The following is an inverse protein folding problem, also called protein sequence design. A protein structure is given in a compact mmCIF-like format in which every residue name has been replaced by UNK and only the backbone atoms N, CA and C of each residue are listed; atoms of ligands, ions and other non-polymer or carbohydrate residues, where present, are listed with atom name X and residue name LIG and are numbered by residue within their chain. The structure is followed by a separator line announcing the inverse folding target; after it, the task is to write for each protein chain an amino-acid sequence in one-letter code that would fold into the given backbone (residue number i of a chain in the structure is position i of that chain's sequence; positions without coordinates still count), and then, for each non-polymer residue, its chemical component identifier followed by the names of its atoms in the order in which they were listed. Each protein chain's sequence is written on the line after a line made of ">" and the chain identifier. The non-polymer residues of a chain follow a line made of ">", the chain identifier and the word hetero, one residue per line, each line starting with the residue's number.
data_IF_977771614979
#
_entry.id   IF_977771614979
#
_cell.length_a   1.000
_cell.length_b   1.000
_cell.length_c   1.000
_cell.angle_alpha   90.00
_cell.angle_beta   90.00
_cell.angle_gamma   90.00
#
_symmetry.space_group_name_H-M   'P 1'
#
loop_
_entity.id
_entity.type
_entity.pdbx_description
1 polymer ?
#
# COMPACT_ATOMS: atom_id res chain seq x y z
N UNK A 1 16.58 12.83 -1.19
CA UNK A 1 16.22 11.38 -2.51
C UNK A 1 17.02 9.99 -1.63
N UNK A 2 16.23 9.52 -1.04
CA UNK A 2 16.82 8.97 0.17
C UNK A 2 17.23 6.80 -1.05
N UNK A 3 18.04 7.47 -1.77
CA UNK A 3 18.43 6.27 -2.46
C UNK A 3 19.56 5.95 -1.81
N UNK A 4 19.64 4.35 -1.24
CA UNK A 4 20.53 3.81 -0.37
C UNK A 4 21.06 2.83 -1.00
N UNK A 5 22.30 3.83 -1.91
CA UNK A 5 23.14 3.73 -2.91
C UNK A 5 24.28 2.43 -2.30
N UNK A 6 24.51 2.20 -1.29
CA UNK A 6 25.36 1.11 -0.60
C UNK A 6 25.24 -0.19 -0.54
N UNK A 7 25.93 -1.30 -0.39
CA UNK A 7 25.23 -2.63 -0.49
C UNK A 7 24.88 -3.34 -1.65
N UNK A 8 24.14 -4.54 -1.63
CA UNK A 8 23.53 -5.33 -2.26
C UNK A 8 21.96 -4.47 -2.26
N UNK A 9 20.92 -4.68 -3.61
CA UNK A 9 19.75 -4.54 -3.48
C UNK A 9 19.00 -5.35 -3.29
N UNK A 10 19.35 -6.47 -2.70
CA UNK A 10 18.49 -7.72 -2.37
C UNK A 10 19.52 -8.20 -0.88
N UNK A 11 19.06 -9.01 -0.12
CA UNK A 11 19.40 -9.41 0.51
C UNK A 11 18.60 -10.53 1.74
N UNK A 12 18.57 -11.90 1.90
CA UNK A 12 17.55 -12.72 1.85
C UNK A 12 18.23 -13.58 3.36
N UNK A 13 17.43 -13.65 4.52
CA UNK A 13 18.09 -14.42 5.39
C UNK A 13 17.07 -15.55 5.57
N UNK A 14 17.79 -16.62 5.89
CA UNK A 14 17.32 -17.86 5.62
C UNK A 14 16.42 -17.85 7.08
N UNK A 15 15.10 -18.24 7.39
CA UNK A 15 13.94 -18.57 8.30
C UNK A 15 14.51 -18.13 9.79
N UNK A 16 15.42 -19.62 9.75
CA UNK A 16 16.08 -19.86 10.78
C UNK A 16 16.80 -18.35 11.46
N UNK A 17 17.83 -17.52 10.72
CA UNK A 17 18.74 -16.80 11.30
C UNK A 17 17.35 -14.89 11.23
N UNK A 18 16.29 -15.27 10.83
CA UNK A 18 14.90 -14.41 11.35
C UNK A 18 14.78 -14.98 12.69
N UNK A 19 14.24 -16.25 12.83
CA UNK A 19 13.54 -16.74 14.09
C UNK A 19 14.48 -16.33 15.65
N UNK A 20 16.02 -16.08 14.87
CA UNK A 20 16.90 -16.15 15.89
C UNK A 20 16.96 -14.26 16.50
N UNK A 21 16.62 -13.41 15.73
CA UNK A 21 16.73 -12.00 15.37
C UNK A 21 15.21 -11.66 15.97
N UNK A 22 13.95 -11.86 15.98
CA UNK A 22 12.49 -11.87 16.73
C UNK A 22 12.38 -12.60 17.02
N UNK A 23 12.43 -14.07 17.43
CA UNK A 23 12.10 -15.54 18.25
C UNK A 23 11.66 -15.00 19.93
N UNK A 24 11.20 -13.76 20.33
CA UNK A 24 11.56 -13.81 21.72
C UNK A 24 10.01 -14.00 22.27
N UNK A 25 9.49 -14.34 23.54
CA UNK A 25 8.36 -14.71 23.86
C UNK A 25 7.65 -13.36 23.68
N UNK A 26 6.50 -13.25 23.80
CA UNK A 26 5.58 -12.66 24.62
C UNK A 26 5.87 -11.50 25.49
N UNK A 27 6.63 -10.30 25.42
CA UNK A 27 6.77 -9.47 26.51
C UNK A 27 5.60 -9.43 27.39
N UNK A 28 5.89 -9.28 28.56
CA UNK A 28 4.93 -8.81 29.54
C UNK A 28 4.87 -7.62 30.64
N UNK A 29 6.10 -6.93 30.24
CA UNK A 29 6.62 -5.42 30.20
C UNK A 29 6.85 -4.46 29.27
N UNK A 30 7.02 -3.30 28.95
CA UNK A 30 7.55 -2.46 27.92
C UNK A 30 9.00 -2.36 28.36
N UNK A 31 9.80 -2.68 26.55
CA UNK A 31 11.28 -2.27 26.77
C UNK A 31 11.59 -0.97 26.30
N UNK A 32 13.04 -0.56 25.85
CA UNK A 32 13.69 0.27 25.60
C UNK A 32 13.41 0.25 23.54
N UNK A 33 12.33 1.63 23.67
CA UNK A 33 11.46 1.78 22.03
C UNK A 33 12.74 2.22 21.66
N UNK A 34 14.07 2.73 22.05
CA UNK A 34 15.24 3.05 21.08
C UNK A 34 16.11 1.94 20.79
N UNK A 35 16.34 1.32 21.57
CA UNK A 35 16.97 0.51 21.29
C UNK A 35 16.61 -0.77 20.20
N UNK A 36 15.11 -0.72 20.47
CA UNK A 36 14.12 -1.54 19.37
C UNK A 36 14.27 -0.69 18.06
N UNK A 37 14.13 0.38 17.95
CA UNK A 37 13.99 0.61 16.30
C UNK A 37 15.26 0.68 15.83
N UNK A 38 16.87 1.02 16.68
CA UNK A 38 17.88 0.57 15.88
C UNK A 38 18.02 -0.90 15.58
N UNK A 39 18.03 -1.85 16.29
CA UNK A 39 17.60 -3.00 16.01
C UNK A 39 17.09 -3.46 14.99
N UNK A 40 15.24 -2.80 14.60
CA UNK A 40 14.68 -3.11 13.69
C UNK A 40 15.13 -2.02 12.28
N UNK A 41 16.10 -1.07 12.26
CA UNK A 41 16.71 -0.38 11.49
C UNK A 41 17.64 -0.78 10.43
N UNK A 42 18.75 -1.56 11.57
CA UNK A 42 19.68 -2.23 11.42
C UNK A 42 19.74 -3.60 10.87
N UNK A 43 19.22 -4.12 11.55
CA UNK A 43 19.45 -5.90 11.49
C UNK A 43 18.36 -6.25 10.64
N UNK A 44 17.22 -5.85 10.91
CA UNK A 44 15.66 -6.14 10.15
C UNK A 44 15.24 -5.70 8.82
N UNK A 45 14.80 -5.14 9.08
CA UNK A 45 14.05 -3.90 7.48
C UNK A 45 15.22 -3.93 6.96
N UNK A 46 16.35 -4.43 6.29
CA UNK A 46 17.70 -4.13 5.40
C UNK A 46 17.87 -6.04 4.71
N UNK A 47 16.78 -6.81 5.55
CA UNK A 47 16.93 -8.27 4.78
C UNK A 47 15.23 -8.01 4.03
N UNK A 48 16.08 -7.93 2.53
CA UNK A 48 14.96 -8.01 1.48
C UNK A 48 15.48 -7.29 0.46
N UNK A 49 14.66 -7.39 -0.61
CA UNK A 49 14.42 -6.35 -1.99
C UNK A 49 14.28 -4.92 -1.20
N UNK A 50 15.74 -3.95 -1.25
CA UNK A 50 15.78 -2.52 -1.21
C UNK A 50 15.24 -1.77 -2.53
N UNK A 51 14.05 -1.80 -3.02
CA UNK A 51 13.02 -0.72 -3.74
C UNK A 51 13.52 0.53 -3.98
N UNK A 52 14.02 0.98 -3.19
CA UNK A 52 14.97 2.36 -3.15
C UNK A 52 16.43 2.35 -3.87
N UNK A 53 17.05 1.11 -4.08
CA UNK A 53 18.21 0.77 -4.42
C UNK A 53 18.15 1.20 -6.22
N UNK A 54 19.27 1.81 -6.36
CA UNK A 54 19.35 2.39 -8.16
C UNK A 54 19.45 0.81 -9.07
N UNK A 55 20.09 -0.12 -8.62
CA UNK A 55 19.86 -1.35 -9.26
C UNK A 55 18.99 -2.45 -8.69
N UNK A 56 18.03 -1.57 -8.49
CA UNK A 56 16.52 -3.06 -8.33
C UNK A 56 15.93 -2.69 -9.35
N UNK A 57 15.51 -3.86 -10.36
CA UNK A 57 14.85 -3.69 -11.40
C UNK A 57 13.83 -4.94 -11.56
N UNK A 58 13.36 -5.29 -10.24
CA UNK A 58 12.42 -6.46 -10.02
C UNK A 58 10.94 -5.47 -9.59
N UNK A 59 10.23 -6.74 -10.02
CA UNK A 59 8.97 -6.74 -9.52
C UNK A 59 8.07 -5.26 -10.03
N UNK A 60 7.16 -4.35 -9.35
CA UNK A 60 6.93 -2.96 -9.09
C UNK A 60 7.68 -2.39 -8.53
N UNK A 61 8.37 -1.28 -8.44
CA UNK A 61 8.72 -0.29 -7.84
C UNK A 61 7.86 0.74 -7.29
N UNK A 62 8.26 0.16 -5.63
CA UNK A 62 7.51 1.37 -5.18
C UNK A 62 8.07 3.23 -4.61
N UNK A 63 6.96 3.75 -4.61
CA UNK A 63 7.10 5.10 -5.10
C UNK A 63 7.09 6.01 -3.50
N UNK A 64 8.27 5.71 -2.25
CA UNK A 64 8.79 6.12 -1.52
C UNK A 64 9.56 7.76 -1.51
N UNK A 65 8.48 8.36 -1.64
CA UNK A 65 9.05 9.69 -1.45
C UNK A 65 8.75 10.76 -0.24
N UNK A 66 10.04 11.28 -0.09
CA UNK A 66 9.96 12.24 1.47
C UNK A 66 8.77 13.01 1.66
N UNK A 67 7.56 13.56 0.64
CA UNK A 67 6.86 14.31 1.06
C UNK A 67 5.75 13.17 1.31
N UNK A 68 6.04 11.96 1.03
CA UNK A 68 4.75 10.58 1.23
C UNK A 68 4.93 10.09 2.80
N UNK A 69 6.26 10.17 3.33
CA UNK A 69 6.79 9.52 4.32
C UNK A 69 6.08 10.86 5.39
N UNK A 70 6.56 11.80 5.31
CA UNK A 70 5.96 12.91 6.08
C UNK A 70 4.30 13.36 5.96
N UNK A 71 3.70 12.82 5.00
CA UNK A 71 1.80 12.86 5.02
C UNK A 71 1.46 11.28 6.15
N UNK A 72 2.09 10.54 5.87
CA UNK A 72 2.01 9.08 6.83
C UNK A 72 2.15 9.48 8.18
N UNK A 73 3.06 9.96 8.14
CA UNK A 73 3.86 10.55 9.85
C UNK A 73 2.35 11.44 10.10
N UNK A 74 2.04 12.33 10.01
CA UNK A 74 0.76 13.09 9.73
C UNK A 74 -0.36 12.43 9.97
N UNK A 75 -0.70 11.86 8.60
CA UNK A 75 -1.82 11.34 9.27
C UNK A 75 -1.82 9.96 10.22
N UNK A 76 -0.87 9.36 10.80
CA UNK A 76 -0.94 8.41 11.80
C UNK A 76 -1.27 9.64 13.48
N UNK A 77 -0.05 10.44 13.48
CA UNK A 77 -0.12 11.23 14.26
C UNK A 77 -1.72 12.29 14.65
N UNK A 78 -2.07 12.16 13.89
CA UNK A 78 -3.51 12.88 13.62
C UNK A 78 -4.34 11.72 14.15
N UNK A 79 -4.58 10.38 14.11
CA UNK A 79 -5.32 9.74 13.91
C UNK A 79 -6.44 9.90 13.07
N UNK A 80 -6.10 9.94 11.70
CA UNK A 80 -7.03 10.78 10.64
C UNK A 80 -7.82 9.27 10.30
N UNK A 81 -9.15 9.32 10.35
CA UNK A 81 -10.07 8.46 9.78
C UNK A 81 -10.57 9.23 8.53
N UNK A 82 -10.41 9.25 7.24
CA UNK A 82 -11.22 9.54 6.21
C UNK A 82 -12.13 8.36 5.74
N UNK A 83 -13.26 8.80 5.55
CA UNK A 83 -14.44 8.18 5.22
C UNK A 83 -15.50 7.88 6.01
N UNK A 84 -15.83 8.62 6.84
CA UNK A 84 -16.94 9.28 7.32
C UNK A 84 -16.64 10.87 7.78
N UNK A 85 -17.96 11.59 6.72
CA UNK A 85 -17.69 13.27 6.72
C UNK A 85 -17.90 13.74 8.06
N UNK A 86 -18.89 12.94 8.90
CA UNK A 86 -18.78 13.17 10.94
C UNK A 86 -17.28 13.04 11.20
N UNK A 87 -16.71 12.49 11.03
CA UNK A 87 -15.70 12.10 11.86
C UNK A 87 -13.88 12.63 11.17
N UNK A 88 -14.48 12.84 10.01
CA UNK A 88 -13.39 13.04 9.17
C UNK A 88 -12.88 14.12 7.85
N UNK A 89 -14.02 15.14 8.13
CA UNK A 89 -14.42 15.86 7.02
C UNK A 89 -12.90 16.64 6.26
N UNK A 90 -12.14 17.05 7.18
CA UNK A 90 -10.91 17.62 6.76
C UNK A 90 -9.93 16.53 5.54
N UNK A 91 -9.76 15.31 6.18
CA UNK A 91 -9.07 14.30 5.51
C UNK A 91 -10.09 13.53 4.16
N UNK A 92 -11.00 13.56 4.69
CA UNK A 92 -11.76 13.65 3.33
C UNK A 92 -11.84 14.40 2.17
N UNK A 93 -11.68 15.92 2.32
CA UNK A 93 -11.71 16.93 1.90
C UNK A 93 -10.47 16.79 0.87
N UNK A 94 -9.38 16.51 1.80
CA UNK A 94 -7.98 16.13 0.62
C UNK A 94 -8.36 15.18 -0.36
N UNK A 95 -9.14 13.97 -0.29
CA UNK A 95 -9.04 12.62 -0.75
C UNK A 95 -10.09 13.50 -1.80
N UNK A 96 -11.19 14.09 -1.42
CA UNK A 96 -12.24 14.49 -3.15
C UNK A 96 -11.06 15.55 -3.56
N UNK A 97 -10.37 16.54 -3.61
CA UNK A 97 -9.97 17.08 -3.79
C UNK A 97 -8.91 16.27 -5.28
N UNK A 98 -8.04 15.74 -4.32
CA UNK A 98 -7.05 14.30 -5.11
C UNK A 98 -7.70 13.69 -5.95
N UNK A 99 -8.47 13.14 -5.87
CA UNK A 99 -9.65 12.86 -6.81
C UNK A 99 -10.29 13.61 -7.88
N UNK A 100 -10.25 14.47 -8.04
CA UNK A 100 -10.63 15.71 -8.50
C UNK A 100 -8.89 15.62 -9.28
N UNK A 101 -8.55 16.38 -9.21
CA UNK A 101 -6.81 16.06 -9.74
C UNK A 101 -6.49 15.07 -10.81
N UNK A 102 -6.77 13.84 -10.00
CA UNK A 102 -6.38 12.77 -10.52
C UNK A 102 -7.24 12.25 -11.90
N UNK A 103 -8.84 12.95 -12.04
CA UNK A 103 -9.42 12.67 -12.98
C UNK A 103 -8.95 13.49 -13.69
N UNK A 104 -8.90 14.97 -13.88
CA UNK A 104 -8.14 16.09 -14.50
C UNK A 104 -6.71 15.67 -15.38
N UNK A 105 -6.29 14.98 -14.20
CA UNK A 105 -4.87 14.54 -15.49
C UNK A 105 -5.44 13.65 -16.18
N UNK A 106 -5.56 12.09 -16.05
CA UNK A 106 -6.50 10.87 -16.76
C UNK A 106 -7.24 11.76 -17.87
N UNK A 107 -7.93 12.45 -17.68
CA UNK A 107 -8.55 13.33 -19.05
C UNK A 107 -10.34 12.31 -18.76
N UNK A 108 -10.70 12.06 -17.21
CA UNK A 108 -11.29 11.53 -17.24
C UNK A 108 -12.90 12.24 -16.73
N UNK A 109 -14.30 12.27 -17.21
CA UNK A 109 -15.25 12.89 -17.00
C UNK A 109 -15.72 13.78 -15.39
N UNK A 110 -15.94 14.95 -15.60
CA UNK A 110 -15.93 15.45 -13.82
C UNK A 110 -17.02 14.58 -13.15
N UNK A 111 -18.15 14.22 -13.41
CA UNK A 111 -19.33 13.40 -13.33
C UNK A 111 -18.73 11.45 -12.40
N UNK A 112 -17.43 11.02 -12.48
CA UNK A 112 -16.53 10.13 -12.02
C UNK A 112 -16.81 10.23 -11.14
N UNK A 113 -17.08 8.66 -10.30
CA UNK A 113 -16.38 9.39 -8.86
C UNK A 113 -15.05 8.25 -8.94
N UNK A 114 -14.49 8.30 -7.57
CA UNK A 114 -13.37 7.31 -7.01
C UNK A 114 -13.38 7.57 -5.83
N UNK A 115 -12.31 6.47 -5.10
CA UNK A 115 -11.94 6.38 -3.85
C UNK A 115 -10.52 5.53 -4.06
N UNK A 116 -9.81 6.10 -2.70
CA UNK A 116 -8.31 5.61 -2.54
C UNK A 116 -8.72 4.38 -1.56
N UNK A 117 -7.83 2.80 -1.96
CA UNK A 117 -8.03 2.09 -1.90
C UNK A 117 -6.49 1.09 -1.15
N UNK A 118 -6.17 0.43 -0.34
CA UNK A 118 -5.14 0.25 -0.31
C UNK A 118 -4.03 -0.26 -1.24
N UNK A 119 -4.77 -0.90 -2.44
CA UNK A 119 -3.42 -1.13 -3.40
C UNK A 119 -4.86 -1.91 -4.77
N UNK A 120 -4.03 -2.25 -5.43
CA UNK A 120 -4.37 -2.67 -7.12
C UNK A 120 -5.51 -4.02 -6.82
N UNK A 121 -5.53 -4.42 -6.17
CA UNK A 121 -5.97 -5.89 -5.73
C UNK A 121 -7.44 -5.59 -5.37
N UNK A 122 -7.59 -4.32 -4.41
CA UNK A 122 -9.04 -4.00 -4.33
C UNK A 122 -9.37 -2.74 -4.88
N UNK A 123 -8.68 -2.49 -5.99
CA UNK A 123 -9.35 -1.62 -6.85
C UNK A 123 -10.57 -2.53 -7.66
N UNK A 124 -9.60 -3.48 -8.24
CA UNK A 124 -10.17 -4.68 -9.19
C UNK A 124 -11.09 -5.31 -8.56
N UNK A 125 -11.15 -5.29 -7.33
CA UNK A 125 -12.14 -6.10 -6.27
C UNK A 125 -13.52 -5.27 -6.67
N UNK A 126 -13.61 -3.81 -5.95
CA UNK A 126 -14.20 -2.69 -5.64
C UNK A 126 -14.72 -2.99 -7.33
N UNK A 127 -13.93 -2.36 -8.66
CA UNK A 127 -14.43 -2.21 -10.07
C UNK A 127 -15.13 -3.61 -10.31
N UNK A 128 -14.83 -4.76 -10.51
CA UNK A 128 -15.51 -6.27 -10.22
C UNK A 128 -16.97 -5.88 -9.31
N UNK A 129 -17.00 -5.73 -8.48
CA UNK A 129 -18.31 -5.81 -7.87
C UNK A 129 -19.13 -4.80 -7.99
N UNK A 130 -18.98 -3.34 -8.55
CA UNK A 130 -19.88 -2.21 -8.85
C UNK A 130 -20.04 -2.92 -10.17
N UNK A 131 -19.32 -3.38 -11.23
CA UNK A 131 -19.40 -3.86 -12.66
C UNK A 131 -20.36 -5.24 -12.72
N UNK A 132 -20.67 -6.01 -11.76
CA UNK A 132 -21.45 -7.12 -11.25
C UNK A 132 -22.64 -6.76 -10.90
N UNK A 133 -22.95 -5.82 -10.08
CA UNK A 133 -24.23 -5.11 -9.83
C UNK A 133 -25.02 -4.56 -10.87
N UNK A 134 -23.76 -3.30 -11.25
CA UNK A 134 -24.77 -2.53 -12.51
C UNK A 134 -25.43 -3.55 -13.73
N UNK A 135 -23.71 -4.95 -14.21
CA UNK A 135 -24.58 -5.54 -15.40
C UNK A 135 -25.55 -6.49 -14.83
N UNK A 136 -25.30 -6.80 -13.95
CA UNK A 136 -26.10 -8.89 -13.52
C UNK A 136 -27.22 -8.21 -12.66
N UNK A 137 -27.20 -7.01 -11.66
CA UNK A 137 -28.00 -7.24 -10.50
C UNK A 137 -28.02 -8.14 -9.62
N UNK A 138 -26.98 -8.96 -8.95
CA UNK A 138 -26.55 -10.15 -8.37
C UNK A 138 -26.46 -10.75 -8.69
N UNK A 139 -27.31 -11.50 -9.78
CA UNK A 139 -27.54 -12.95 -10.34
C UNK A 139 -26.49 -13.30 -10.99
N UNK A 140 -25.46 -14.23 -10.18
CA UNK A 140 -24.53 -14.67 -10.95
C UNK A 140 -24.52 -15.82 -11.83
N UNK A 141 -25.92 -16.64 -12.02
CA UNK A 141 -25.94 -17.57 -12.79
C UNK A 141 -25.20 -17.21 -14.50
N UNK A 142 -24.30 -18.15 -14.77
CA UNK A 142 -23.71 -18.24 -15.89
C UNK A 142 -22.95 -16.71 -16.16
N UNK A 143 -22.73 -15.75 -15.07
CA UNK A 143 -21.76 -14.98 -15.27
C UNK A 143 -20.43 -15.31 -16.01
N UNK A 144 -19.26 -14.59 -16.75
CA UNK A 144 -18.43 -14.70 -17.32
C UNK A 144 -17.37 -13.44 -17.50
N UNK A 145 -16.28 -13.62 -16.39
CA UNK A 145 -15.24 -12.66 -16.67
C UNK A 145 -14.03 -12.78 -17.74
N UNK A 146 -13.65 -11.93 -18.59
CA UNK A 146 -13.11 -12.15 -19.81
C UNK A 146 -11.65 -11.10 -19.24
N UNK A 147 -10.61 -11.99 -19.36
CA UNK A 147 -8.96 -11.22 -19.16
C UNK A 147 -7.92 -11.72 -19.81
N UNK A 148 -6.82 -11.09 -20.14
CA UNK A 148 -5.82 -12.08 -21.15
C UNK A 148 -5.11 -12.83 -20.05
N UNK A 149 -4.21 -13.54 -20.88
CA UNK A 149 -3.09 -14.67 -20.21
C UNK A 149 -2.57 -14.35 -19.65
N UNK A 150 -2.00 -13.34 -20.21
CA UNK A 150 -1.29 -11.96 -19.24
C UNK A 150 -1.92 -11.22 -17.27
N UNK A 151 -3.15 -11.44 -17.40
CA UNK A 151 -3.68 -10.49 -16.70
C UNK A 151 -2.89 -10.77 -15.46
N UNK A 152 -3.04 -9.88 -14.35
CA UNK A 152 -2.53 -9.81 -13.26
C UNK A 152 -3.25 -10.70 -12.09
N UNK A 153 -2.72 -12.00 -11.57
CA UNK A 153 -3.30 -12.60 -10.33
C UNK A 153 -4.60 -12.15 -9.89
N UNK A 154 -4.66 -10.98 -9.27
CA UNK A 154 -5.50 -9.89 -8.68
C UNK A 154 -6.71 -9.77 -9.47
N UNK A 155 -7.03 -10.32 -10.25
CA UNK A 155 -8.28 -10.56 -11.11
C UNK A 155 -8.73 -11.35 -11.84
N UNK A 156 -8.19 -12.53 -11.85
CA UNK A 156 -8.50 -13.81 -12.40
C UNK A 156 -7.49 -14.97 -12.04
#
# INVERSE_FOLDING_TARGET
>A
MCTAADGPPHTVAAPAELQTLLGEPLPEEGGDLSGLLDHLAHDVLPLGIRFDHPRCFGFVPTTGNYPAVLADLLSTAHLSVPGAWLVGSGPSSIELTTLKWLKELLGLPGHWGGLFVSGGSLANLTALAAARDHQLGGDLVGARLYCSTQAHPSVA
#
